data_IF_147820354058
#
_entry.id   IF_147820354058
#
_cell.length_a   1.000
_cell.length_b   1.000
_cell.length_c   1.000
_cell.angle_alpha   90.00
_cell.angle_beta   90.00
_cell.angle_gamma   90.00
#
_symmetry.space_group_name_H-M   'P 1'
#
loop_
_entity.id
_entity.type
_entity.pdbx_description
1 polymer ?
#
# COMPACT_ATOMS: atom_id res chain seq x y z
N UNK A 1 -8.79 -25.54 -13.06
CA UNK A 1 -8.60 -24.85 -12.07
C UNK A 1 -6.82 -24.50 -11.99
N UNK A 2 -6.66 -24.26 -12.77
CA UNK A 2 -4.75 -23.79 -13.34
C UNK A 2 -4.71 -22.53 -14.52
N UNK A 3 -5.55 -21.64 -14.24
CA UNK A 3 -5.20 -20.06 -15.58
C UNK A 3 -4.88 -18.97 -13.89
N UNK A 4 -6.07 -19.12 -12.73
CA UNK A 4 -5.38 -18.02 -11.52
C UNK A 4 -4.19 -18.11 -11.19
N UNK A 5 -3.22 -19.04 -11.44
CA UNK A 5 -2.13 -19.27 -10.82
C UNK A 5 -1.17 -17.94 -11.69
N UNK A 6 -0.87 -17.96 -12.94
CA UNK A 6 0.03 -17.15 -13.74
C UNK A 6 -0.15 -15.76 -13.74
N UNK A 7 -1.40 -15.16 -13.41
CA UNK A 7 -1.85 -13.61 -13.57
C UNK A 7 -1.26 -13.33 -11.67
N UNK A 8 -1.25 -13.77 -11.35
CA UNK A 8 -1.29 -13.86 -9.46
C UNK A 8 0.32 -13.43 -9.24
N UNK A 9 1.02 -14.40 -10.19
CA UNK A 9 3.08 -14.55 -10.20
C UNK A 9 2.87 -13.08 -10.28
N UNK A 10 2.76 -12.49 -11.91
CA UNK A 10 3.37 -10.81 -12.11
C UNK A 10 2.93 -9.79 -10.92
N UNK A 11 1.86 -9.82 -10.58
CA UNK A 11 1.31 -8.85 -9.47
C UNK A 11 2.09 -9.29 -8.29
N UNK A 12 2.64 -10.03 -7.79
CA UNK A 12 3.00 -10.87 -6.40
C UNK A 12 4.90 -10.14 -6.60
N UNK A 13 5.23 -10.48 -7.84
CA UNK A 13 6.50 -9.79 -8.44
C UNK A 13 6.90 -8.16 -8.31
N UNK A 14 6.19 -7.21 -9.00
CA UNK A 14 6.00 -5.99 -8.80
C UNK A 14 5.99 -5.89 -7.21
N UNK A 15 5.32 -6.29 -6.47
CA UNK A 15 5.31 -6.00 -4.81
C UNK A 15 6.38 -6.53 -4.44
N UNK A 16 6.96 -7.24 -4.45
CA UNK A 16 8.25 -7.79 -3.68
C UNK A 16 9.78 -7.28 -4.31
N UNK A 17 9.38 -6.42 -5.51
CA UNK A 17 10.31 -5.45 -5.73
C UNK A 17 10.28 -4.27 -5.53
N UNK A 18 9.32 -3.60 -5.03
CA UNK A 18 8.69 -2.59 -4.19
C UNK A 18 9.64 -2.51 -2.87
N UNK A 19 9.02 -3.81 -2.15
CA UNK A 19 9.11 -4.49 -0.77
C UNK A 19 10.54 -4.36 -0.80
N UNK A 20 11.36 -5.16 -1.33
CA UNK A 20 13.20 -5.31 -1.76
C UNK A 20 13.67 -3.41 -1.60
N UNK A 21 13.43 -2.62 -2.76
CA UNK A 21 13.93 -1.18 -2.11
C UNK A 21 13.54 -0.97 -0.66
N UNK A 22 12.43 -0.66 -0.31
CA UNK A 22 12.43 -0.49 1.22
C UNK A 22 13.59 -1.64 1.91
N UNK A 23 13.76 -2.42 1.84
CA UNK A 23 14.98 -2.96 2.35
C UNK A 23 16.13 -2.34 2.76
N UNK A 24 16.64 -1.35 1.63
CA UNK A 24 17.68 -0.60 1.96
C UNK A 24 17.59 0.40 2.99
N UNK A 25 16.30 0.90 3.68
CA UNK A 25 16.61 1.44 4.87
C UNK A 25 16.57 0.48 6.28
N UNK A 26 17.19 -1.17 6.05
CA UNK A 26 17.52 -1.88 6.79
C UNK A 26 19.21 -1.51 7.39
N UNK A 27 19.40 -0.70 6.13
CA UNK A 27 21.20 -0.36 6.47
C UNK A 27 21.33 1.07 7.64
N UNK A 28 19.99 1.88 8.14
CA UNK A 28 19.87 2.77 9.48
C UNK A 28 19.87 2.06 10.63
N UNK A 29 19.50 0.84 11.15
CA UNK A 29 19.38 0.55 12.17
C UNK A 29 20.46 -0.52 12.56
N UNK A 30 20.72 -0.82 11.50
CA UNK A 30 22.31 -1.49 11.44
C UNK A 30 23.69 -0.66 11.92
N UNK A 31 23.79 0.30 11.27
CA UNK A 31 24.45 1.51 11.21
C UNK A 31 23.94 1.78 13.21
N UNK A 32 22.98 1.90 12.96
CA UNK A 32 22.43 2.32 14.53
C UNK A 32 23.04 1.04 15.71
N UNK A 33 23.39 -0.07 15.57
CA UNK A 33 23.24 -0.95 16.61
C UNK A 33 24.83 -1.36 16.33
N UNK A 34 25.15 -0.55 15.13
CA UNK A 34 27.11 -0.93 15.95
C UNK A 34 27.54 0.00 16.49
N UNK A 35 27.21 1.23 17.02
CA UNK A 35 27.02 1.84 18.41
C UNK A 35 27.20 1.60 19.96
N UNK A 36 26.52 0.58 19.44
CA UNK A 36 25.97 -0.18 21.13
C UNK A 36 26.94 -0.95 21.58
N UNK A 37 26.76 -0.90 23.09
CA UNK A 37 27.83 -2.11 23.47
C UNK A 37 27.63 -3.57 22.45
N UNK A 38 28.67 -4.26 23.04
CA UNK A 38 28.79 -5.63 22.56
C UNK A 38 27.42 -6.40 22.51
N UNK A 39 27.12 -6.69 23.40
CA UNK A 39 25.93 -6.85 24.38
C UNK A 39 24.28 -7.06 23.56
N UNK A 40 24.24 -5.36 23.84
CA UNK A 40 22.99 -5.08 23.07
C UNK A 40 23.38 -5.25 21.47
N UNK A 41 24.15 -4.92 20.73
CA UNK A 41 24.43 -5.18 19.35
C UNK A 41 23.98 -6.57 19.09
N UNK A 42 24.68 -7.80 19.54
CA UNK A 42 24.06 -9.20 19.75
C UNK A 42 22.92 -9.02 19.63
N UNK A 43 22.20 -8.52 20.28
CA UNK A 43 20.58 -8.70 20.53
C UNK A 43 19.70 -7.89 19.80
N UNK A 44 20.57 -6.60 19.59
CA UNK A 44 19.19 -5.86 18.06
C UNK A 44 19.99 -6.42 16.85
N UNK A 45 20.85 -7.01 16.81
CA UNK A 45 20.76 -8.08 15.29
C UNK A 45 20.31 -9.43 15.41
N UNK A 46 19.63 -9.91 16.81
CA UNK A 46 19.25 -10.98 16.59
C UNK A 46 17.56 -10.94 16.71
N UNK A 47 17.02 -9.50 16.96
CA UNK A 47 16.04 -9.35 16.61
C UNK A 47 15.69 -8.86 15.37
N UNK A 48 16.37 -8.36 14.73
CA UNK A 48 16.88 -7.49 13.44
C UNK A 48 16.29 -8.85 12.54
N UNK A 49 17.18 -9.87 12.87
CA UNK A 49 17.27 -11.18 11.78
C UNK A 49 15.64 -11.97 12.07
N UNK A 50 15.36 -11.64 13.17
CA UNK A 50 14.15 -12.34 13.48
C UNK A 50 13.01 -11.61 12.84
N UNK A 51 13.16 -10.18 12.95
CA UNK A 51 12.26 -9.38 11.96
C UNK A 51 12.31 -9.08 10.69
N UNK A 52 13.86 -9.82 10.03
CA UNK A 52 13.64 -10.09 8.79
C UNK A 52 13.16 -12.02 8.62
N UNK A 53 12.73 -12.24 9.37
CA UNK A 53 12.40 -13.69 9.02
C UNK A 53 10.90 -13.80 8.92
N UNK A 54 10.25 -13.24 9.92
CA UNK A 54 8.75 -12.99 9.84
C UNK A 54 7.94 -11.96 9.00
N UNK A 55 9.22 -11.04 8.11
CA UNK A 55 8.57 -10.10 7.46
C UNK A 55 8.62 -10.74 5.48
N UNK A 56 9.67 -12.18 5.59
CA UNK A 56 9.53 -13.62 4.92
C UNK A 56 8.49 -13.85 4.69
N UNK A 57 8.22 -14.49 5.84
CA UNK A 57 6.85 -15.46 5.90
C UNK A 57 5.43 -14.47 5.89
N UNK A 58 5.13 -13.26 5.91
CA UNK A 58 4.37 -12.65 5.44
C UNK A 58 4.14 -12.33 3.85
N UNK A 59 4.68 -12.95 3.70
CA UNK A 59 4.31 -12.88 1.82
C UNK A 59 4.36 -14.83 1.69
N UNK A 60 5.20 -15.56 2.39
CA UNK A 60 4.73 -16.94 1.80
C UNK A 60 3.52 -17.41 2.09
N UNK A 61 3.04 -16.78 3.75
CA UNK A 61 1.77 -17.52 4.16
C UNK A 61 0.77 -16.05 4.21
N UNK A 62 0.02 -15.99 3.31
CA UNK A 62 -1.69 -15.16 3.43
C UNK A 62 -2.55 -15.44 5.04
N UNK A 63 -2.38 -16.74 4.94
CA UNK A 63 -3.61 -17.28 6.25
C UNK A 63 -3.69 -16.59 7.39
N UNK A 64 -2.08 -16.61 7.61
CA UNK A 64 -1.82 -16.59 8.87
C UNK A 64 -0.75 -14.90 8.80
N UNK A 65 -0.89 -13.94 7.65
CA UNK A 65 -0.44 -12.69 7.72
C UNK A 65 -0.72 -11.97 8.92
N UNK A 66 -2.11 -11.48 9.32
CA UNK A 66 -1.90 -10.25 10.29
C UNK A 66 -1.72 -11.11 11.62
N UNK A 67 -1.02 -12.31 11.88
CA UNK A 67 -0.14 -12.54 13.10
C UNK A 67 1.13 -12.28 12.88
N UNK A 68 1.68 -12.24 11.55
CA UNK A 68 3.23 -12.06 11.38
C UNK A 68 3.41 -10.39 12.02
N UNK A 69 2.10 -9.84 10.98
CA UNK A 69 2.09 -8.42 10.81
C UNK A 69 2.40 -7.13 12.38
N UNK A 70 1.50 -8.25 13.45
CA UNK A 70 1.33 -7.81 14.43
C UNK A 70 2.86 -8.00 15.35
N UNK A 71 3.08 -9.64 15.33
CA UNK A 71 4.55 -9.85 15.69
C UNK A 71 5.43 -8.82 15.07
N UNK A 72 5.63 -8.44 13.76
CA UNK A 72 6.47 -7.06 13.37
C UNK A 72 6.35 -6.17 14.33
N UNK A 73 5.20 -5.56 14.50
CA UNK A 73 4.90 -4.28 15.01
C UNK A 73 5.11 -4.62 16.48
N UNK A 74 5.23 -5.46 17.20
CA UNK A 74 5.75 -5.90 18.40
C UNK A 74 7.30 -5.87 18.48
N UNK A 75 7.99 -6.59 17.53
CA UNK A 75 9.34 -6.11 17.39
C UNK A 75 10.16 -4.98 17.55
N UNK A 76 8.75 -3.98 16.44
CA UNK A 76 9.51 -2.51 16.00
C UNK A 76 9.09 -1.75 17.25
N UNK A 77 8.04 -1.74 18.04
CA UNK A 77 8.23 -1.37 19.62
C UNK A 77 8.99 -1.77 20.51
N UNK A 78 9.54 -3.07 20.55
CA UNK A 78 11.20 -2.64 21.38
C UNK A 78 12.05 -2.29 20.76
N UNK A 79 12.24 -2.57 19.63
CA UNK A 79 13.69 -1.74 18.94
C UNK A 79 13.26 -0.19 19.16
N UNK A 80 12.18 0.00 18.98
CA UNK A 80 11.98 1.97 19.53
C UNK A 80 12.33 2.00 20.88
N UNK A 81 11.69 1.52 21.74
CA UNK A 81 12.44 1.97 23.14
C UNK A 81 12.76 1.36 23.97
N UNK A 82 14.08 0.43 23.25
CA UNK A 82 15.55 -0.06 23.59
C UNK A 82 16.34 0.92 23.20
N UNK A 83 16.27 1.12 21.39
CA UNK A 83 17.70 1.61 20.66
C UNK A 83 17.27 2.74 20.90
N UNK A 84 16.80 3.25 19.29
CA UNK A 84 16.58 4.79 19.30
C UNK A 84 15.08 4.77 18.78
N UNK A 85 14.54 6.03 18.61
CA UNK A 85 13.21 6.09 17.65
C UNK A 85 13.50 5.81 16.19
N UNK A 86 14.70 6.39 15.88
CA UNK A 86 14.81 6.00 13.96
C UNK A 86 14.25 4.54 13.63
N UNK A 87 14.57 3.58 14.56
CA UNK A 87 13.51 2.32 14.41
C UNK A 87 11.84 2.52 14.12
N UNK A 88 11.47 3.57 14.11
CA UNK A 88 9.97 3.75 13.81
C UNK A 88 10.09 3.42 12.58
N UNK A 89 10.82 4.23 11.80
CA UNK A 89 11.07 3.86 10.24
C UNK A 89 10.78 2.74 9.67
N UNK A 90 10.87 1.81 10.28
CA UNK A 90 10.86 0.31 10.24
C UNK A 90 9.27 0.06 9.94
N UNK A 91 8.35 0.70 10.89
CA UNK A 91 7.10 0.63 10.77
C UNK A 91 6.29 0.88 8.76
N UNK A 92 7.20 1.48 7.86
CA UNK A 92 7.02 1.02 6.54
C UNK A 92 6.95 0.31 5.97
N UNK A 93 7.60 -0.90 6.35
CA UNK A 93 7.66 -2.17 6.03
C UNK A 93 6.70 -2.85 6.23
N UNK A 94 5.96 -2.45 7.29
CA UNK A 94 4.71 -3.13 8.28
C UNK A 94 3.53 -2.17 7.18
N UNK A 95 3.34 -1.13 7.01
CA UNK A 95 2.56 -0.49 6.06
C UNK A 95 1.88 -0.96 4.61
N UNK A 96 3.21 -1.77 3.98
CA UNK A 96 3.24 -2.34 2.60
C UNK A 96 2.39 -3.44 2.84
N UNK A 97 2.67 -4.35 3.99
CA UNK A 97 2.21 -5.67 4.18
C UNK A 97 0.80 -5.21 4.73
N UNK A 98 0.26 -4.30 5.23
CA UNK A 98 -0.94 -4.14 6.03
C UNK A 98 -1.90 -3.90 4.69
N UNK A 99 -1.18 -3.08 3.82
CA UNK A 99 -1.80 -3.05 2.48
C UNK A 99 -2.30 -4.18 2.02
N UNK A 100 -1.67 -5.41 2.21
CA UNK A 100 -1.95 -6.53 1.08
C UNK A 100 -2.99 -7.26 2.33
N UNK A 101 -3.44 -6.72 3.80
CA UNK A 101 -4.83 -8.13 3.76
C UNK A 101 -6.02 -7.94 3.24
N UNK A 102 -6.44 -8.75 3.04
CA UNK A 102 -7.61 -9.18 2.07
C UNK A 102 -8.98 -8.95 3.25
N UNK A 103 -9.03 -9.35 4.61
CA UNK A 103 -10.11 -9.03 5.52
C UNK A 103 -10.00 -7.42 5.69
N UNK A 104 -11.27 -6.84 6.09
CA UNK A 104 -11.56 -5.25 6.06
C UNK A 104 -11.34 -5.68 8.02
N UNK A 105 -11.31 -6.62 8.10
CA UNK A 105 -11.50 -7.06 9.87
C UNK A 105 -10.11 -6.80 10.55
N UNK A 106 -9.70 -7.68 9.95
CA UNK A 106 -8.07 -7.99 10.20
C UNK A 106 -7.04 -6.32 9.49
N UNK A 107 -7.53 -5.49 8.44
CA UNK A 107 -7.13 -4.76 8.09
C UNK A 107 -7.16 -3.69 9.04
N UNK A 108 -8.43 -3.52 9.39
CA UNK A 108 -8.19 -2.35 10.75
C UNK A 108 -7.62 -3.15 11.73
N UNK A 109 -7.67 -3.56 12.31
CA UNK A 109 -7.03 -4.29 13.36
C UNK A 109 -5.20 -4.10 13.51
N UNK A 110 -5.09 -4.11 12.32
CA UNK A 110 -3.66 -4.04 11.77
C UNK A 110 -3.43 -2.86 12.46
N UNK A 111 -4.13 -1.76 11.28
CA UNK A 111 -3.92 -0.28 11.17
C UNK A 111 -4.31 0.61 12.29
N UNK A 112 -4.85 -0.06 13.56
CA UNK A 112 -5.33 0.26 14.83
C UNK A 112 -3.58 0.23 15.95
N UNK A 113 -3.14 -1.30 15.50
CA UNK A 113 -2.61 -1.91 15.91
C UNK A 113 -0.86 -0.69 15.50
N UNK A 114 -0.45 -0.58 13.73
CA UNK A 114 0.17 0.13 13.47
C UNK A 114 0.03 2.16 14.16
N UNK A 115 -0.80 2.26 13.73
CA UNK A 115 -1.21 4.00 14.87
C UNK A 115 -0.84 3.45 15.93
N UNK A 116 -1.26 2.54 16.79
CA UNK A 116 -1.07 2.86 18.25
C UNK A 116 0.49 2.68 18.15
N UNK A 117 1.22 1.95 17.83
CA UNK A 117 2.85 2.14 18.01
C UNK A 117 3.05 2.73 18.21
N UNK A 118 2.30 3.87 16.58
CA UNK A 118 3.01 5.22 16.43
C UNK A 118 2.94 6.50 17.26
N UNK A 119 2.05 6.45 17.74
CA UNK A 119 1.44 7.32 19.01
C UNK A 119 1.91 6.98 20.23
N UNK A 120 2.35 5.60 20.53
CA UNK A 120 3.02 4.88 21.73
C UNK A 120 4.42 5.50 21.86
N UNK A 121 5.39 5.30 20.14
CA UNK A 121 6.47 5.75 20.02
C UNK A 121 6.40 7.79 20.58
N UNK A 122 6.06 8.21 19.44
CA UNK A 122 5.47 9.74 19.97
C UNK A 122 5.24 9.90 21.67
N UNK A 123 4.29 9.36 22.49
CA UNK A 123 4.27 9.60 23.62
C UNK A 123 5.33 9.45 24.26
N UNK A 124 6.34 8.22 24.45
CA UNK A 124 7.29 8.00 24.97
C UNK A 124 8.36 8.79 24.69
N UNK A 125 8.84 9.41 23.82
CA UNK A 125 9.44 10.52 22.86
C UNK A 125 8.75 12.18 23.33
N UNK A 126 7.79 12.10 23.08
CA UNK A 126 6.81 13.70 23.26
C UNK A 126 7.48 14.00 24.50
N UNK A 127 7.91 14.09 25.98
CA UNK A 127 8.03 14.34 27.38
C UNK A 127 9.54 14.71 27.41
N UNK A 128 9.93 14.47 26.23
CA UNK A 128 11.57 15.52 26.24
C UNK A 128 11.82 15.32 25.19
N UNK A 129 11.70 15.85 23.81
CA UNK A 129 11.81 15.95 22.45
C UNK A 129 11.29 17.62 22.13
N UNK A 130 12.44 18.30 21.13
CA UNK A 130 12.46 19.56 20.65
C UNK A 130 11.50 19.40 19.65
N UNK A 131 10.75 20.63 19.43
CA UNK A 131 9.61 20.67 18.22
C UNK A 131 10.28 20.22 16.91
N UNK A 132 11.71 20.37 16.54
CA UNK A 132 12.00 20.24 15.53
C UNK A 132 11.87 19.12 15.05
N UNK A 133 11.88 17.63 15.81
CA UNK A 133 12.19 16.71 15.81
C UNK A 133 10.91 15.96 15.54
N UNK A 134 9.72 16.91 16.25
CA UNK A 134 8.37 15.80 15.83
C UNK A 134 7.95 16.28 14.28
N UNK A 135 8.52 17.64 13.48
CA UNK A 135 8.25 18.06 12.86
C UNK A 135 9.09 17.56 11.60
N UNK A 136 9.67 16.68 12.14
CA UNK A 136 10.87 15.87 10.77
C UNK A 136 10.37 14.70 10.79
N UNK A 137 9.76 14.01 12.34
CA UNK A 137 9.12 12.75 12.19
C UNK A 137 7.56 12.66 11.56
N UNK A 138 6.81 13.96 11.55
CA UNK A 138 5.51 14.21 10.78
C UNK A 138 5.08 13.56 9.44
N UNK A 139 5.97 13.78 8.66
CA UNK A 139 6.21 13.04 7.14
C UNK A 139 6.58 11.87 6.74
N UNK A 140 6.85 11.07 7.54
CA UNK A 140 7.05 10.38 7.60
C UNK A 140 6.01 8.91 8.24
N UNK A 141 5.60 9.44 9.41
CA UNK A 141 4.59 8.75 10.16
C UNK A 141 2.68 9.07 8.80
N UNK A 142 2.76 10.19 8.82
CA UNK A 142 1.92 10.52 7.74
C UNK A 142 1.66 9.52 6.46
N UNK A 143 3.44 9.16 5.62
CA UNK A 143 3.15 8.29 4.62
C UNK A 143 2.89 6.94 5.52
N UNK A 144 3.48 6.60 6.27
CA UNK A 144 3.22 5.16 6.90
C UNK A 144 1.65 4.97 7.10
N UNK A 145 0.95 5.51 7.60
CA UNK A 145 -0.73 5.73 7.65
C UNK A 145 -1.32 5.64 6.59
N UNK A 146 -0.68 6.73 5.94
CA UNK A 146 -1.75 6.94 4.10
C UNK A 146 -1.62 5.67 3.57
N UNK A 147 -0.26 5.53 3.03
CA UNK A 147 0.41 4.10 1.89
C UNK A 147 -0.49 3.01 1.48
N UNK A 148 -1.12 2.42 3.61
CA UNK A 148 -1.94 1.32 3.11
C UNK A 148 -3.16 1.43 2.65
N UNK A 149 -3.89 2.29 2.84
CA UNK A 149 -5.10 3.28 2.80
C UNK A 149 -5.54 3.20 1.17
N UNK A 150 -4.68 3.97 0.68
CA UNK A 150 -3.84 3.92 -1.04
C UNK A 150 -3.89 2.39 -1.59
N UNK A 151 -3.17 1.59 -0.91
CA UNK A 151 -3.22 0.45 -1.75
C UNK A 151 -4.02 -0.47 -1.70
N UNK A 152 -4.86 -0.06 -0.29
CA UNK A 152 -6.31 -0.89 -0.21
C UNK A 152 -7.34 -0.29 -1.15
N UNK A 153 -7.54 0.98 -1.08
CA UNK A 153 -8.32 1.44 -2.07
C UNK A 153 -8.00 0.76 -4.35
N UNK A 154 -6.76 1.29 -4.09
CA UNK A 154 -6.59 0.85 -5.73
C UNK A 154 -6.81 -0.76 -5.78
N UNK A 155 -7.06 -2.06 -4.50
CA UNK A 155 -6.73 -2.86 -4.88
C UNK A 155 -8.91 -3.16 -4.82
N UNK A 156 -9.49 -2.37 -4.30
CA UNK A 156 -11.04 -2.49 -4.36
C UNK A 156 -11.59 -1.81 -5.60
N UNK A 157 -11.06 -0.99 -6.68
CA UNK A 157 -11.23 0.01 -7.41
C UNK A 157 -11.30 -1.23 -8.85
N UNK A 158 -10.91 -2.11 -8.79
CA UNK A 158 -10.23 -2.89 -9.79
C UNK A 158 -12.19 -3.01 -10.50
N UNK A 159 -12.54 -3.31 -9.41
CA UNK A 159 -13.96 -3.85 -10.44
C UNK A 159 -14.88 -2.33 -10.66
N UNK A 160 -14.22 -1.00 -10.61
CA UNK A 160 -14.90 0.09 -11.82
C UNK A 160 -13.66 0.79 -12.22
N UNK A 161 -13.59 0.36 -13.41
CA UNK A 161 -12.01 0.57 -14.38
C UNK A 161 -12.04 2.30 -14.48
N UNK A 162 -12.41 2.98 -13.78
CA UNK A 162 -12.11 4.84 -14.04
C UNK A 162 -10.54 5.15 -13.93
N UNK A 163 -9.79 4.62 -13.13
CA UNK A 163 -8.57 5.58 -13.20
C UNK A 163 -7.45 5.10 -14.12
N UNK A 164 -7.38 3.69 -14.56
CA UNK A 164 -6.66 3.32 -15.59
C UNK A 164 -7.14 3.19 -17.28
N UNK A 165 -8.25 3.87 -17.36
CA UNK A 165 -9.10 4.60 -18.81
C UNK A 165 -8.06 5.68 -18.74
N UNK A 166 -7.37 6.11 -18.30
CA UNK A 166 -6.89 7.87 -19.03
C UNK A 166 -5.60 7.47 -19.06
N UNK A 167 -4.93 6.11 -19.07
CA UNK A 167 -3.76 5.94 -19.62
C UNK A 167 -3.46 4.64 -20.82
N UNK A 168 -4.61 4.32 -20.76
CA UNK A 168 -5.05 3.10 -22.06
C UNK A 168 -5.50 3.91 -23.05
N UNK A 169 -5.85 5.23 -22.81
CA UNK A 169 -6.94 5.77 -24.20
C UNK A 169 -5.95 6.53 -25.12
N UNK A 170 -4.47 6.82 -24.62
CA UNK A 170 -3.37 7.30 -25.55
C UNK A 170 -2.71 6.35 -26.35
N UNK A 171 -2.85 5.07 -26.48
CA UNK A 171 -2.15 4.10 -27.04
C UNK A 171 -2.66 3.33 -28.12
N UNK A 172 -4.44 3.77 -28.28
CA UNK A 172 -5.15 3.72 -29.07
C UNK A 172 -5.48 4.59 -30.35
N UNK A 173 -5.48 5.77 -30.38
CA UNK A 173 -4.52 7.03 -30.66
C UNK A 173 -3.68 6.32 -31.91
N UNK A 174 -2.80 6.11 -31.19
CA UNK A 174 -1.25 6.08 -32.02
C UNK A 174 -1.18 4.84 -33.21
N UNK A 175 -2.03 3.68 -33.04
CA UNK A 175 -2.13 2.40 -33.62
C UNK A 175 -2.86 3.21 -35.21
N UNK A 176 -3.81 3.59 -35.33
CA UNK A 176 -4.53 4.41 -36.35
C UNK A 176 -3.57 5.81 -37.08
N UNK A 177 -2.92 6.19 -36.64
CA UNK A 177 -2.00 7.15 -37.29
C UNK A 177 -1.21 6.06 -38.30
N UNK A 178 -0.79 4.98 -37.96
CA UNK A 178 0.13 4.11 -38.89
C UNK A 178 -0.72 3.89 -40.04
N UNK A 179 -2.00 3.56 -40.17
CA UNK A 179 -2.80 2.97 -41.19
C UNK A 179 -2.93 4.25 -42.48
N UNK A 180 -2.26 5.62 -41.80
CA UNK A 180 -3.16 6.72 -43.01
C UNK A 180 -1.74 7.44 -43.23
N UNK A 181 -0.46 6.45 -43.25
CA UNK A 181 0.60 7.14 -44.09
C UNK A 181 1.07 6.66 -45.15
N UNK A 182 0.06 5.68 -46.03
CA UNK A 182 0.35 4.66 -46.73
C UNK A 182 0.35 5.21 -47.89
N UNK A 183 -0.53 7.06 -47.52
CA UNK A 183 -1.39 7.73 -49.19
C UNK A 183 -0.55 9.00 -48.83
N UNK A 184 0.44 8.80 -50.08
CA UNK A 184 0.83 10.25 -50.30
C UNK A 184 -0.04 11.07 -50.40
N UNK A 185 0.06 12.60 -49.85
CA UNK A 185 -0.80 13.46 -50.12
C UNK A 185 -0.54 14.49 -48.86
N UNK A 186 0.71 15.83 -48.82
CA UNK A 186 0.73 16.53 -48.14
C UNK A 186 -0.11 17.53 -47.36
N UNK A 187 -0.23 17.67 -45.89
CA UNK A 187 -1.17 18.55 -45.23
C UNK A 187 -0.64 18.68 -43.58
N UNK A 188 -0.21 19.22 -43.50
CA UNK A 188 -0.07 20.13 -42.28
C UNK A 188 -0.84 19.54 -41.79
N UNK A 189 -1.21 19.05 -40.81
CA UNK A 189 -2.44 18.63 -39.21
C UNK A 189 -1.58 19.71 -38.26
N UNK A 190 -2.09 21.13 -38.22
CA UNK A 190 -1.93 21.73 -37.14
C UNK A 190 -2.84 21.09 -36.17
N UNK A 191 -1.97 21.31 -34.84
CA UNK A 191 -1.92 20.75 -33.39
C UNK A 191 -3.46 22.08 -32.92
N UNK A 192 -4.65 21.46 -32.83
CA UNK A 192 -5.73 21.98 -32.31
C UNK A 192 -5.87 21.69 -30.34
N UNK A 193 -4.96 22.41 -30.17
CA UNK A 193 -5.29 22.36 -28.31
C UNK A 193 -6.38 22.54 -28.17
N UNK A 194 -7.31 21.56 -28.19
CA UNK A 194 -9.06 21.80 -27.49
C UNK A 194 -9.19 21.91 -25.85
N UNK A 195 -9.27 23.80 -25.64
CA UNK A 195 -9.69 23.86 -24.12
C UNK A 195 -11.44 23.35 -24.67
N UNK A 196 -12.16 22.09 -23.88
CA UNK A 196 -12.90 21.44 -23.92
C UNK A 196 -13.77 21.87 -22.54
N UNK A 197 -14.27 23.49 -22.10
CA UNK A 197 -15.03 23.90 -21.15
C UNK A 197 -16.70 23.24 -21.33
N UNK A 198 -17.10 22.54 -20.52
CA UNK A 198 -18.76 22.95 -20.37
C UNK A 198 -19.81 21.71 -20.45
N UNK A 199 -20.60 21.55 -18.92
CA UNK A 199 -21.87 21.17 -19.01
C UNK A 199 -22.20 19.59 -19.39
N UNK A 200 -22.40 18.74 -18.44
CA UNK A 200 -23.67 19.07 -17.74
C UNK A 200 -25.07 18.42 -18.84
N UNK A 201 -25.43 17.22 -18.62
CA UNK A 201 -26.80 16.76 -18.89
C UNK A 201 -27.42 15.71 -18.14
N UNK A 202 -28.80 15.91 -17.37
CA UNK A 202 -29.08 14.84 -16.55
C UNK A 202 -29.58 13.82 -17.44
N UNK A 203 -29.60 12.80 -16.52
CA UNK A 203 -30.20 11.29 -16.76
C UNK A 203 -31.38 10.73 -15.72
N UNK A 204 -31.96 11.14 -15.85
CA UNK A 204 -33.52 10.58 -14.91
C UNK A 204 -33.92 9.45 -15.59
N UNK A 205 -33.78 8.23 -14.93
CA UNK A 205 -34.46 7.00 -15.56
C UNK A 205 -35.02 6.39 -14.43
N UNK A 206 -36.28 6.72 -14.07
CA UNK A 206 -37.53 6.23 -13.45
C UNK A 206 -38.38 4.60 -14.14
N UNK A 207 -38.22 4.04 -13.16
CA UNK A 207 -39.33 2.48 -13.69
C UNK A 207 -38.88 1.22 -13.64
N UNK A 208 -39.38 0.45 -12.72
CA UNK A 208 -39.24 -0.81 -12.50
C UNK A 208 -39.41 -1.56 -11.10
N UNK A 209 -40.88 -0.87 -10.78
CA UNK A 209 -41.53 -1.81 -9.68
C UNK A 209 -42.27 -3.03 -10.55
N UNK A 210 -41.63 -4.44 -9.71
CA UNK A 210 -42.85 -5.52 -9.87
C UNK A 210 -42.42 -5.95 -8.76
N UNK A 211 -44.27 -5.99 -7.85
CA UNK A 211 -44.51 -6.67 -6.88
C UNK A 211 -44.84 -8.37 -7.01
N UNK A 212 -43.74 -9.46 -6.79
CA UNK A 212 -44.00 -10.44 -6.76
C UNK A 212 -44.60 -11.14 -5.27
N UNK A 213 -46.05 -11.09 -5.24
CA UNK A 213 -46.54 -12.23 -3.59
C UNK A 213 -46.87 -13.24 -4.51
N UNK A 214 -46.23 -14.44 -3.30
CA UNK A 214 -46.91 -15.65 -3.59
C UNK A 214 -46.66 -16.36 -2.14
N UNK A 215 -47.59 -16.31 -1.06
CA UNK A 215 -46.65 -17.86 -0.03
C UNK A 215 -48.11 -18.69 -0.49
N UNK A 216 -47.28 -19.90 -0.11
CA UNK A 216 -47.64 -21.21 0.51
C UNK A 216 -47.14 -22.32 1.64
N UNK A 217 -47.63 -22.09 2.93
CA UNK A 217 -47.85 -22.92 3.50
C UNK A 217 -47.52 -24.73 3.19
N UNK A 218 -46.96 -25.29 4.08
CA UNK A 218 -46.45 -26.25 4.32
C UNK A 218 -46.45 -26.72 6.16
N UNK A 219 -46.87 -27.57 6.13
CA UNK A 219 -47.31 -28.43 8.10
C UNK A 219 -45.67 -28.90 8.58
#
# INVERSE_FOLDING_TARGET
MSRFSLTFDRKIRQIMIYSFVFLIYLFIPIHTLFHKSIFEMWIGFSTLALFGMIYLLCYLNSSRRLLYVIGLIVIIGFLCLRYNDSFILMGFYTAFIVGMLSDNKQFITAMTAQLGLLILALLYRGLGLNESDIINALPSALVMTVMPVIMRGNFRSNGSGLLVKGFARTRACSRTAEYIQGRKGHQSCTFYFFMGSGKSVNGTGAGGAEAGSRGVIGK
#
